data_IF_738176748172
#
_entry.id   IF_738176748172
#
_cell.length_a   1.000
_cell.length_b   1.000
_cell.length_c   1.000
_cell.angle_alpha   90.00
_cell.angle_beta   90.00
_cell.angle_gamma   90.00
#
_symmetry.space_group_name_H-M   'P 1'
#
loop_
_entity.id
_entity.type
_entity.pdbx_description
1 polymer ?
#
# COMPACT_ATOMS: atom_id res chain seq x y z
N UNK A 1 -18.24 -16.10 6.18
CA UNK A 1 -18.83 -17.92 6.47
C UNK A 1 -19.99 -17.05 6.36
N UNK A 2 -20.56 -18.67 6.41
CA UNK A 2 -22.57 -18.58 6.62
C UNK A 2 -23.01 -19.06 7.68
N UNK A 3 -23.52 -17.74 8.30
CA UNK A 3 -24.64 -18.37 9.63
C UNK A 3 -25.86 -19.07 8.87
N UNK A 4 -26.53 -19.91 9.37
CA UNK A 4 -27.53 -20.99 9.58
C UNK A 4 -28.65 -19.91 11.36
N UNK A 5 -29.49 -19.25 10.45
CA UNK A 5 -29.99 -18.38 11.47
C UNK A 5 -31.15 -18.97 12.35
N UNK A 6 -31.45 -20.35 11.75
CA UNK A 6 -32.18 -21.58 12.77
C UNK A 6 -31.68 -22.28 13.76
N UNK A 7 -30.17 -22.55 13.46
CA UNK A 7 -29.47 -23.38 14.31
C UNK A 7 -28.27 -22.44 14.91
N UNK A 8 -28.02 -21.57 14.65
CA UNK A 8 -26.63 -20.87 15.19
C UNK A 8 -25.49 -21.79 14.44
N UNK A 9 -25.45 -22.56 13.40
CA UNK A 9 -23.91 -23.33 12.67
C UNK A 9 -23.75 -22.05 11.58
N UNK A 10 -22.55 -22.36 12.48
CA UNK A 10 -21.51 -21.42 10.68
C UNK A 10 -21.37 -22.72 10.08
N UNK A 11 -20.81 -22.15 8.90
CA UNK A 11 -20.52 -22.88 7.43
C UNK A 11 -19.18 -22.35 7.20
N UNK A 12 -18.54 -23.35 6.26
CA UNK A 12 -17.17 -22.44 5.51
C UNK A 12 -17.66 -23.61 4.13
N UNK A 13 -17.28 -22.59 2.84
CA UNK A 13 -17.35 -23.08 2.00
C UNK A 13 -16.23 -24.11 1.73
N UNK A 14 -16.18 -25.51 1.20
CA UNK A 14 -14.97 -26.32 0.84
C UNK A 14 -15.10 -26.48 -0.59
N UNK A 15 -14.28 -27.46 -1.04
CA UNK A 15 -14.67 -28.60 -2.04
C UNK A 15 -13.32 -29.26 -2.10
N UNK A 16 -13.90 -30.39 -2.68
CA UNK A 16 -12.94 -31.54 -2.91
C UNK A 16 -12.20 -30.88 -4.24
N UNK A 17 -10.96 -31.48 -4.59
CA UNK A 17 -10.18 -31.52 -6.03
C UNK A 17 -10.85 -32.72 -6.35
N UNK A 18 -9.68 -33.01 -7.66
CA UNK A 18 -9.58 -34.42 -8.44
C UNK A 18 -8.73 -35.11 -7.79
N UNK A 19 -8.27 -34.96 -6.69
CA UNK A 19 -7.14 -35.84 -6.34
C UNK A 19 -7.80 -36.93 -4.56
N UNK A 20 -9.80 -36.04 -4.74
CA UNK A 20 -10.59 -36.68 -3.34
C UNK A 20 -9.79 -35.35 -2.05
N UNK A 21 -8.81 -34.46 -2.42
CA UNK A 21 -8.39 -33.80 -1.12
C UNK A 21 -9.82 -32.66 -0.79
N UNK A 22 -9.69 -32.27 0.46
CA UNK A 22 -11.07 -31.57 0.55
C UNK A 22 -10.26 -29.83 1.04
N UNK A 23 -10.30 -28.64 0.38
CA UNK A 23 -9.54 -27.71 0.93
C UNK A 23 -10.68 -26.35 1.55
N UNK A 24 -10.19 -25.26 1.94
CA UNK A 24 -11.19 -24.26 1.73
C UNK A 24 -11.29 -23.60 0.18
N UNK A 25 -12.87 -22.98 0.34
CA UNK A 25 -12.46 -22.71 -1.28
C UNK A 25 -11.98 -20.66 -0.84
N UNK A 26 -10.73 -20.44 -1.60
CA UNK A 26 -9.65 -19.23 -1.43
C UNK A 26 -8.34 -19.44 -0.96
N UNK A 27 -8.28 -20.68 -1.10
CA UNK A 27 -6.78 -21.32 -0.51
C UNK A 27 -5.97 -21.54 -1.53
N UNK A 28 -6.67 -21.54 -2.53
CA UNK A 28 -5.62 -21.68 -4.11
C UNK A 28 -6.07 -20.72 -5.38
N UNK A 29 -5.44 -20.20 -6.08
CA UNK A 29 -5.80 -19.29 -7.31
C UNK A 29 -6.66 -19.79 -8.13
N UNK A 30 -7.76 -18.45 -8.69
CA UNK A 30 -8.70 -18.82 -8.89
C UNK A 30 -9.10 -19.93 -10.79
N UNK A 31 -7.48 -19.70 -11.49
CA UNK A 31 -7.15 -20.45 -12.34
C UNK A 31 -7.58 -22.33 -11.62
N UNK A 32 -6.39 -22.21 -10.80
CA UNK A 32 -6.48 -23.99 -10.39
C UNK A 32 -7.49 -24.57 -9.75
N UNK A 33 -8.56 -23.72 -8.86
CA UNK A 33 -9.30 -23.89 -8.18
C UNK A 33 -10.56 -24.90 -9.50
N UNK A 34 -11.04 -23.38 -10.39
CA UNK A 34 -11.45 -24.01 -11.63
C UNK A 34 -11.26 -25.23 -11.91
N UNK A 35 -10.05 -25.64 -12.61
CA UNK A 35 -9.09 -26.44 -13.44
C UNK A 35 -9.35 -27.74 -12.42
N UNK A 36 -9.69 -27.98 -10.70
CA UNK A 36 -9.28 -28.91 -10.21
C UNK A 36 -10.36 -29.14 -9.33
N UNK A 37 -11.49 -28.18 -9.00
CA UNK A 37 -12.64 -28.39 -8.38
C UNK A 37 -13.55 -29.32 -8.88
N UNK A 38 -13.84 -30.63 -8.13
CA UNK A 38 -14.35 -31.75 -8.99
C UNK A 38 -16.22 -31.34 -7.85
N UNK A 39 -16.10 -31.20 -6.72
CA UNK A 39 -17.19 -30.78 -6.09
C UNK A 39 -17.35 -29.48 -5.01
N UNK A 40 -17.91 -29.06 -4.57
CA UNK A 40 -17.89 -27.88 -3.66
C UNK A 40 -19.40 -28.51 -2.06
N UNK A 41 -19.11 -28.09 -1.25
CA UNK A 41 -19.92 -28.28 -0.08
C UNK A 41 -19.75 -26.97 1.07
N UNK A 42 -20.77 -26.73 1.45
CA UNK A 42 -20.64 -26.24 2.68
C UNK A 42 -20.60 -27.35 3.88
N UNK A 43 -19.48 -27.40 4.81
CA UNK A 43 -18.86 -27.94 5.84
C UNK A 43 -19.34 -26.96 7.16
N UNK A 44 -19.57 -27.18 8.11
CA UNK A 44 -19.13 -26.77 10.12
C UNK A 44 -18.26 -26.50 9.87
N UNK A 45 -17.99 -25.47 10.25
CA UNK A 45 -16.79 -24.86 10.48
C UNK A 45 -16.14 -25.66 11.83
N UNK A 46 -16.56 -26.28 12.57
CA UNK A 46 -16.16 -27.24 13.36
C UNK A 46 -15.27 -28.14 13.04
N UNK A 47 -16.16 -29.23 11.61
CA UNK A 47 -15.45 -29.95 10.90
C UNK A 47 -14.11 -29.92 9.72
N UNK A 48 -14.29 -28.41 9.98
CA UNK A 48 -12.87 -27.72 8.65
C UNK A 48 -12.03 -27.09 9.29
N UNK A 49 -11.78 -27.11 10.25
CA UNK A 49 -10.37 -26.93 11.43
C UNK A 49 -9.24 -27.32 10.55
N UNK A 50 -9.40 -28.32 10.63
CA UNK A 50 -8.13 -29.45 9.80
C UNK A 50 -8.05 -29.91 8.22
N UNK A 51 -8.59 -29.17 7.76
CA UNK A 51 -8.45 -28.67 6.33
C UNK A 51 -7.26 -27.67 6.11
N UNK A 52 -6.57 -26.55 6.60
CA UNK A 52 -5.82 -25.71 6.90
C UNK A 52 -4.39 -26.30 7.51
N UNK A 53 -4.72 -27.27 7.34
CA UNK A 53 -2.73 -27.73 8.18
C UNK A 53 -2.16 -28.87 7.25
N UNK A 54 -2.22 -29.34 5.80
CA UNK A 54 -1.39 -29.75 4.97
C UNK A 54 -0.87 -28.26 4.22
N UNK A 55 0.80 -28.16 4.78
CA UNK A 55 1.48 -27.51 4.17
C UNK A 55 1.63 -28.06 2.72
N UNK A 56 0.67 -27.17 1.60
CA UNK A 56 0.44 -26.90 0.58
C UNK A 56 1.19 -25.21 0.40
N UNK A 57 2.66 -24.84 0.48
CA UNK A 57 2.72 -23.40 0.55
C UNK A 57 2.70 -22.98 -0.68
N UNK A 58 1.62 -21.85 -0.29
CA UNK A 58 1.44 -20.90 -1.04
C UNK A 58 1.29 -19.01 -0.31
N UNK A 59 1.79 -18.03 -0.88
CA UNK A 59 1.63 -16.79 -0.23
C UNK A 59 0.57 -16.34 -0.34
N UNK A 60 0.43 -15.28 0.53
CA UNK A 60 -0.60 -14.33 0.97
C UNK A 60 -1.85 -14.80 0.14
N UNK A 61 -3.21 -14.50 0.45
CA UNK A 61 -4.45 -13.99 -0.03
C UNK A 61 -4.59 -13.12 -1.09
N UNK A 62 -4.41 -13.47 -2.59
CA UNK A 62 -4.89 -12.82 -4.08
C UNK A 62 -6.05 -12.27 -3.72
N UNK A 63 -6.09 -11.13 -4.43
CA UNK A 63 -7.49 -10.58 -4.37
C UNK A 63 -8.18 -11.36 -5.65
N UNK A 64 -7.84 -11.93 -6.42
CA UNK A 64 -8.35 -13.68 -7.22
C UNK A 64 -9.37 -14.35 -6.48
N UNK A 65 -8.30 -14.65 -5.23
CA UNK A 65 -9.15 -15.36 -4.17
C UNK A 65 -10.72 -14.56 -3.35
N UNK A 66 -10.31 -13.59 -3.43
CA UNK A 66 -11.38 -13.03 -2.38
C UNK A 66 -12.62 -12.77 -3.22
N UNK A 67 -12.21 -12.33 -4.75
CA UNK A 67 -13.28 -12.21 -5.88
C UNK A 67 -14.30 -13.96 -5.94
N UNK A 68 -12.93 -15.11 -5.90
CA UNK A 68 -13.48 -16.02 -6.45
C UNK A 68 -14.28 -16.74 -5.23
N UNK A 69 -14.06 -16.16 -3.33
CA UNK A 69 -14.74 -16.97 -2.14
C UNK A 69 -16.22 -16.18 -2.38
N UNK A 70 -16.14 -14.83 -2.92
CA UNK A 70 -17.20 -14.21 -2.83
C UNK A 70 -17.91 -14.88 -3.75
N UNK A 71 -17.75 -14.99 -5.42
CA UNK A 71 -19.06 -15.19 -6.08
C UNK A 71 -19.42 -16.47 -6.02
N UNK A 72 -18.52 -17.42 -5.51
CA UNK A 72 -18.73 -19.32 -4.97
C UNK A 72 -19.62 -18.94 -3.72
N UNK A 73 -19.92 -17.98 -3.08
CA UNK A 73 -20.64 -17.60 -1.54
C UNK A 73 -21.69 -17.20 -2.08
N UNK A 74 -22.00 -16.59 -3.29
CA UNK A 74 -23.14 -15.42 -3.61
C UNK A 74 -24.07 -16.63 -4.11
N UNK A 75 -23.49 -17.67 -5.10
CA UNK A 75 -24.01 -18.91 -5.44
C UNK A 75 -24.08 -19.89 -4.92
N UNK A 76 -23.81 -20.05 -3.69
CA UNK A 76 -24.42 -20.80 -2.56
C UNK A 76 -25.48 -20.66 -1.91
N UNK A 77 -25.45 -19.04 -1.40
CA UNK A 77 -26.42 -18.31 -0.83
C UNK A 77 -27.75 -18.43 -1.54
N UNK A 78 -27.72 -18.02 -2.72
CA UNK A 78 -28.97 -18.34 -3.90
C UNK A 78 -29.65 -19.90 -4.10
N UNK A 79 -28.85 -21.27 -3.74
CA UNK A 79 -29.11 -22.36 -3.81
C UNK A 79 -29.99 -22.53 -2.59
N UNK A 80 -29.64 -22.00 -1.55
CA UNK A 80 -29.83 -22.56 -0.38
C UNK A 80 -31.07 -21.58 0.00
N UNK A 81 -31.41 -20.52 -0.30
CA UNK A 81 -32.64 -19.75 -0.12
C UNK A 81 -33.67 -20.67 -1.29
N UNK A 82 -33.52 -21.11 -2.50
CA UNK A 82 -34.00 -21.59 -3.56
C UNK A 82 -34.93 -23.38 -2.98
N UNK A 83 -34.00 -23.76 -1.89
CA UNK A 83 -34.19 -25.23 -0.93
C UNK A 83 -35.03 -24.47 0.23
N UNK A 84 -35.23 -23.42 0.71
CA UNK A 84 -36.12 -23.32 1.75
C UNK A 84 -34.85 -22.84 2.91
N UNK A 85 -33.99 -22.88 2.97
CA UNK A 85 -32.94 -22.50 4.24
C UNK A 85 -32.25 -21.18 4.21
N UNK A 86 -33.24 -20.38 5.49
CA UNK A 86 -32.87 -19.10 5.53
C UNK A 86 -31.48 -18.86 6.40
N UNK A 87 -30.28 -18.02 5.46
CA UNK A 87 -28.70 -18.00 5.88
C UNK A 87 -28.51 -16.89 5.41
N UNK A 88 -27.95 -16.15 6.35
CA UNK A 88 -27.25 -14.54 6.07
C UNK A 88 -25.52 -14.84 5.92
N UNK A 89 -25.16 -13.87 5.15
CA UNK A 89 -23.49 -14.31 5.16
C UNK A 89 -23.60 -13.06 6.49
N UNK A 90 -22.63 -14.02 7.26
CA UNK A 90 -21.91 -12.96 8.30
C UNK A 90 -21.19 -11.45 7.90
N UNK A 91 -21.86 -10.18 7.81
CA UNK A 91 -20.62 -9.35 8.85
C UNK A 91 -20.57 -9.30 9.35
N UNK A 92 -18.82 -8.91 10.11
CA UNK A 92 -18.00 -9.34 11.22
C UNK A 92 -19.45 -7.95 12.05
N UNK A 93 -19.81 -8.24 13.53
CA UNK A 93 -20.58 -7.45 14.00
C UNK A 93 -20.29 -6.34 15.02
N UNK A 94 -20.68 -5.25 14.89
CA UNK A 94 -20.00 -4.01 15.63
C UNK A 94 -20.84 -4.40 16.79
N UNK A 95 -20.35 -4.82 17.99
CA UNK A 95 -21.34 -5.20 19.76
C UNK A 95 -21.41 -3.85 19.82
N UNK A 96 -22.60 -3.39 20.24
CA UNK A 96 -23.15 -2.33 21.51
C UNK A 96 -23.46 -2.64 22.82
N UNK A 97 -22.80 -3.01 23.62
CA UNK A 97 -22.86 -3.80 25.07
C UNK A 97 -22.47 -3.45 25.98
N UNK A 98 -22.85 -2.39 27.01
CA UNK A 98 -21.89 -1.94 27.88
C UNK A 98 -21.69 -2.73 29.05
N UNK A 99 -20.03 -2.93 29.08
CA UNK A 99 -19.09 -3.70 29.96
C UNK A 99 -17.98 -3.17 30.20
N UNK A 100 -17.90 -2.50 31.57
CA UNK A 100 -16.64 -1.72 31.90
C UNK A 100 -15.13 -2.19 30.85
N UNK A 101 -14.64 -1.07 30.45
CA UNK A 101 -13.40 -0.77 30.38
C UNK A 101 -12.08 -1.70 30.43
N UNK A 102 -11.43 -2.04 29.30
CA UNK A 102 -10.23 -2.03 28.93
C UNK A 102 -10.16 -1.77 27.79
N UNK A 103 -9.14 -0.50 27.42
CA UNK A 103 -8.93 -0.16 25.90
C UNK A 103 -8.16 -0.44 25.22
N UNK A 104 -8.29 -1.08 24.01
CA UNK A 104 -7.52 -1.54 22.84
C UNK A 104 -7.98 -1.26 21.94
N UNK A 105 -8.14 -0.23 21.39
CA UNK A 105 -8.56 0.67 19.99
C UNK A 105 -8.19 -0.46 19.08
N UNK A 106 -8.84 -1.15 18.02
CA UNK A 106 -8.48 -1.74 17.09
C UNK A 106 -8.20 -1.22 15.99
N UNK A 107 -7.58 0.27 15.67
CA UNK A 107 -7.64 0.96 14.92
C UNK A 107 -6.94 0.68 13.83
N UNK A 108 -8.20 0.59 12.56
CA UNK A 108 -7.36 0.25 11.06
C UNK A 108 -5.96 0.36 11.11
N UNK A 109 -5.32 -0.41 10.61
CA UNK A 109 -4.29 -0.10 9.77
C UNK A 109 -3.61 1.89 9.02
N UNK A 110 -2.73 2.53 9.26
CA UNK A 110 -2.69 3.46 7.69
C UNK A 110 -1.96 3.12 6.44
N UNK A 111 -2.82 3.38 5.85
CA UNK A 111 -2.22 2.68 4.27
C UNK A 111 -1.17 3.72 3.96
N UNK A 112 0.09 2.81 3.42
CA UNK A 112 1.11 3.62 2.80
C UNK A 112 1.07 2.92 1.30
N UNK A 113 1.40 3.78 0.28
CA UNK A 113 1.67 3.20 -0.87
C UNK A 113 3.07 3.49 -1.56
N UNK A 114 4.05 2.58 -1.69
CA UNK A 114 5.53 2.60 -1.98
C UNK A 114 5.69 3.35 -3.59
N UNK A 115 5.74 3.82 -4.40
CA UNK A 115 6.27 3.48 -5.65
C UNK A 115 7.56 2.76 -5.59
N UNK A 116 7.50 1.68 -6.86
CA UNK A 116 8.30 0.60 -6.97
C UNK A 116 8.46 0.18 -8.34
N UNK A 117 9.77 0.52 -8.36
CA UNK A 117 10.57 0.44 -9.77
C UNK A 117 11.64 -0.58 -9.62
N UNK A 118 11.61 -1.83 -10.38
CA UNK A 118 12.53 -2.65 -10.10
C UNK A 118 14.01 -2.36 -10.44
N UNK A 119 14.41 -1.52 -10.54
CA UNK A 119 15.60 -0.89 -10.94
C UNK A 119 16.18 -0.67 -9.73
N UNK A 120 15.18 -0.25 -8.62
CA UNK A 120 15.18 0.59 -7.67
C UNK A 120 14.75 -0.47 -6.17
N UNK A 121 14.78 -1.08 -6.37
CA UNK A 121 14.06 -2.43 -5.60
C UNK A 121 14.98 -2.23 -4.13
N UNK A 122 16.27 -2.52 -3.63
CA UNK A 122 16.72 -2.28 -2.70
C UNK A 122 16.46 -0.55 -2.11
N UNK A 123 16.30 0.48 -2.68
CA UNK A 123 15.89 1.67 -2.17
C UNK A 123 14.12 1.18 -1.67
N UNK A 124 13.40 0.52 -2.42
CA UNK A 124 12.20 0.59 -1.48
C UNK A 124 11.81 -0.60 -0.46
N UNK A 125 12.76 -1.12 -0.33
CA UNK A 125 12.81 -2.15 0.61
C UNK A 125 13.83 -1.52 1.53
N UNK A 126 14.83 -0.94 1.81
CA UNK A 126 15.11 0.27 2.84
C UNK A 126 14.17 1.06 3.45
N UNK A 127 13.46 1.93 2.19
CA UNK A 127 12.13 2.94 2.60
C UNK A 127 10.85 1.97 3.22
N UNK A 128 10.80 0.72 2.91
CA UNK A 128 9.33 -0.12 3.88
C UNK A 128 10.02 -0.63 5.31
N UNK A 129 11.60 -0.85 5.23
CA UNK A 129 12.37 -1.38 6.45
C UNK A 129 12.11 0.22 7.57
N UNK A 130 12.22 0.79 6.92
CA UNK A 130 12.87 2.56 7.69
C UNK A 130 11.60 3.02 8.46
N UNK A 131 10.33 2.42 7.77
CA UNK A 131 8.79 2.86 8.15
C UNK A 131 8.98 1.60 9.21
N UNK A 132 8.73 0.49 8.61
CA UNK A 132 8.30 -0.42 9.90
C UNK A 132 8.79 -0.38 11.15
N UNK A 133 10.18 -0.14 10.90
CA UNK A 133 11.12 -0.37 12.33
C UNK A 133 10.51 0.97 13.14
N UNK A 134 10.19 2.13 12.66
CA UNK A 134 9.93 2.81 13.68
C UNK A 134 8.72 3.32 14.22
N UNK A 135 7.12 3.05 13.35
CA UNK A 135 6.26 3.22 13.34
C UNK A 135 5.77 2.31 14.75
N UNK A 136 5.64 3.73 15.35
CA UNK A 136 4.60 3.49 16.67
C UNK A 136 3.13 3.07 16.60
N UNK A 137 2.52 3.19 15.42
CA UNK A 137 0.82 2.77 14.96
C UNK A 137 1.13 1.51 13.61
N UNK A 138 -0.16 0.76 13.61
CA UNK A 138 -0.63 -0.42 12.96
C UNK A 138 -0.62 0.58 11.41
N UNK A 139 0.47 -0.22 10.52
CA UNK A 139 0.38 0.50 9.07
C UNK A 139 0.58 -0.66 8.02
N UNK A 140 -0.06 -0.73 6.92
CA UNK A 140 -0.38 -1.20 6.12
C UNK A 140 0.80 -0.81 4.78
N UNK A 141 1.59 -1.56 4.63
CA UNK A 141 2.69 -0.95 3.47
C UNK A 141 2.36 -2.13 2.06
N UNK A 142 2.28 -0.66 0.95
CA UNK A 142 1.41 -1.79 -0.45
C UNK A 142 2.67 -1.11 -1.35
N UNK A 143 3.39 -2.26 -2.26
CA UNK A 143 4.18 -1.32 -3.67
C UNK A 143 3.32 -0.96 -4.49
N UNK A 144 3.45 0.00 -5.14
CA UNK A 144 2.56 -0.41 -6.13
C UNK A 144 3.66 -0.23 -7.41
N UNK A 145 3.46 -1.64 -7.69
CA UNK A 145 3.79 -2.25 -9.09
C UNK A 145 3.58 -2.57 -10.09
N UNK A 146 3.60 -1.29 -11.46
CA UNK A 146 3.29 -1.06 -12.33
C UNK A 146 2.68 -2.45 -13.10
N UNK A 147 3.54 -3.79 -13.73
CA UNK A 147 2.92 -4.60 -13.90
C UNK A 147 1.72 -5.34 -13.36
N UNK A 148 1.63 -5.06 -12.08
CA UNK A 148 0.14 -5.65 -11.59
C UNK A 148 -0.77 -4.84 -11.79
N UNK A 149 -0.64 -3.62 -12.17
CA UNK A 149 -1.16 -3.08 -12.21
C UNK A 149 -1.97 -2.75 -13.87
N UNK A 150 -1.34 -3.31 -14.51
CA UNK A 150 -1.39 -3.55 -15.85
C UNK A 150 -2.37 -5.02 -16.01
N UNK A 151 -1.94 -5.82 -15.23
CA UNK A 151 -3.06 -6.89 -15.04
C UNK A 151 -4.25 -6.80 -14.84
N UNK A 152 -4.31 -6.16 -13.85
CA UNK A 152 -5.53 -5.61 -13.23
C UNK A 152 -6.42 -4.63 -13.94
N UNK A 153 -5.67 -4.15 -15.23
CA UNK A 153 -6.89 -3.45 -15.66
C UNK A 153 -6.32 -1.81 -15.54
N UNK A 154 -5.93 -1.50 -14.39
CA UNK A 154 -6.00 -0.27 -13.65
C UNK A 154 -4.99 0.94 -14.22
N UNK A 155 -3.93 -0.06 -15.41
CA UNK A 155 -2.93 1.09 -15.67
C UNK A 155 -2.22 0.44 -17.38
N UNK A 156 -2.29 1.41 -18.19
CA UNK A 156 -2.26 1.10 -19.07
C UNK A 156 -1.42 2.38 -20.43
N UNK A 157 -1.02 3.25 -19.50
CA UNK A 157 -0.45 4.42 -20.21
C UNK A 157 0.95 3.99 -20.63
N UNK A 158 1.07 4.58 -21.53
CA UNK A 158 3.00 3.92 -22.22
C UNK A 158 3.42 4.69 -21.88
N UNK A 159 5.07 4.50 -21.65
CA UNK A 159 6.26 4.99 -20.45
C UNK A 159 6.70 6.08 -21.81
N UNK A 160 6.54 7.42 -21.33
CA UNK A 160 6.80 8.59 -22.28
C UNK A 160 8.28 8.63 -21.43
N UNK A 161 9.13 9.88 -22.26
CA UNK A 161 10.51 10.44 -22.12
C UNK A 161 10.64 10.87 -21.00
N UNK A 162 9.55 11.65 -20.36
CA UNK A 162 10.03 12.30 -19.30
C UNK A 162 9.47 11.41 -17.62
N UNK A 163 9.01 9.94 -17.37
CA UNK A 163 8.75 8.94 -16.78
C UNK A 163 10.21 9.02 -16.27
N UNK A 164 10.99 9.33 -14.92
CA UNK A 164 12.06 8.42 -14.60
C UNK A 164 11.74 7.34 -14.15
N UNK A 165 10.63 7.02 -12.91
CA UNK A 165 10.28 5.96 -12.33
C UNK A 165 8.85 5.00 -12.81
N UNK A 166 8.82 3.72 -13.27
CA UNK A 166 7.37 2.85 -13.08
C UNK A 166 6.40 3.73 -12.72
N UNK A 167 6.68 4.29 -11.04
CA UNK A 167 5.32 5.16 -10.28
C UNK A 167 5.38 6.49 -10.58
N UNK A 168 5.96 6.98 -11.87
CA UNK A 168 5.52 8.25 -12.34
C UNK A 168 4.21 8.92 -12.23
N UNK A 169 3.64 7.95 -12.74
CA UNK A 169 1.70 8.48 -12.89
C UNK A 169 0.92 7.83 -12.10
N UNK A 170 2.06 6.09 -12.04
CA UNK A 170 0.67 5.35 -11.06
C UNK A 170 0.63 5.60 -9.67
N UNK A 171 1.33 6.62 -9.01
CA UNK A 171 1.37 6.83 -7.77
C UNK A 171 -0.07 7.44 -7.53
N UNK A 172 -0.49 8.24 -8.98
CA UNK A 172 -2.03 8.96 -8.69
C UNK A 172 -2.86 8.18 -8.24
N UNK A 173 -3.05 6.85 -8.68
CA UNK A 173 -3.65 5.85 -8.62
C UNK A 173 -4.03 5.39 -6.75
N UNK A 174 -3.11 6.27 -5.90
CA UNK A 174 -3.20 5.50 -4.20
C UNK A 174 -4.84 5.92 -4.01
N UNK A 175 -5.42 7.04 -4.24
CA UNK A 175 -7.20 6.83 -3.61
C UNK A 175 -7.75 6.32 -4.08
N UNK A 176 -7.61 5.61 -5.32
CA UNK A 176 -8.37 3.86 -6.13
C UNK A 176 -7.80 3.02 -5.15
N UNK A 177 -6.60 2.70 -5.16
CA UNK A 177 -6.09 1.61 -4.04
C UNK A 177 -6.68 1.55 -2.76
N UNK A 178 -6.36 2.57 -2.28
CA UNK A 178 -7.08 2.76 -0.45
C UNK A 178 -8.65 2.86 -0.87
N UNK A 179 -9.34 2.34 -1.83
CA UNK A 179 -10.96 2.33 -2.14
C UNK A 179 -11.75 3.50 -2.18
N UNK A 180 -10.81 4.60 -2.05
CA UNK A 180 -11.46 6.30 -1.58
C UNK A 180 -11.75 6.16 0.12
N UNK A 181 -10.96 5.40 0.88
CA UNK A 181 -11.70 5.34 2.12
C UNK A 181 -10.72 6.06 3.37
N UNK A 182 -10.83 7.38 3.71
CA UNK A 182 -9.92 7.70 5.05
C UNK A 182 -8.70 8.38 4.57
N UNK A 183 -7.63 8.08 5.03
CA UNK A 183 -6.54 8.79 4.65
C UNK A 183 -5.27 7.87 4.08
N UNK A 184 -4.57 7.90 2.96
CA UNK A 184 -3.54 6.97 2.35
C UNK A 184 -2.17 8.23 2.58
N UNK A 185 -1.28 7.42 2.69
CA UNK A 185 -0.16 8.01 2.28
C UNK A 185 0.20 7.32 0.66
N UNK A 186 0.96 8.13 -0.32
CA UNK A 186 2.28 7.72 -1.05
C UNK A 186 3.54 8.26 -1.22
N UNK A 187 4.32 7.72 -0.85
CA UNK A 187 5.62 7.74 -1.29
C UNK A 187 6.62 7.24 -2.35
N UNK A 188 7.54 8.22 -2.62
CA UNK A 188 8.29 7.70 -3.59
C UNK A 188 9.88 6.20 -3.22
N UNK A 189 10.13 5.50 -3.71
CA UNK A 189 10.97 4.41 -3.00
C UNK A 189 12.43 4.66 -2.39
N UNK A 190 12.75 6.38 -3.03
CA UNK A 190 14.35 6.50 -2.73
C UNK A 190 14.21 7.77 -1.36
N UNK A 191 12.93 6.97 -0.17
CA UNK A 191 13.28 7.48 0.59
C UNK A 191 13.32 6.99 1.26
N UNK A 192 14.19 7.50 3.04
CA UNK A 192 14.42 7.24 4.07
C UNK A 192 13.53 7.55 5.29
N UNK A 193 12.98 7.10 6.03
CA UNK A 193 12.29 7.38 7.15
C UNK A 193 13.52 7.23 8.61
N UNK A 194 13.23 8.64 9.36
CA UNK A 194 13.97 8.55 10.69
C UNK A 194 12.95 9.15 11.72
N UNK A 195 11.91 9.73 11.31
CA UNK A 195 10.62 9.95 12.67
C UNK A 195 9.53 9.00 12.15
N UNK A 196 8.95 8.83 13.58
CA UNK A 196 7.68 8.18 13.50
C UNK A 196 6.50 8.40 12.70
N UNK A 197 6.61 7.43 11.98
CA UNK A 197 4.90 8.07 10.77
C UNK A 197 3.77 8.43 11.60
N UNK A 198 3.76 8.03 12.54
CA UNK A 198 2.49 8.38 13.68
C UNK A 198 2.55 9.97 13.61
N UNK A 199 3.48 10.84 13.75
CA UNK A 199 3.49 12.44 13.99
C UNK A 199 3.74 12.94 13.10
N UNK A 200 3.72 12.40 11.53
CA UNK A 200 3.02 12.97 10.32
C UNK A 200 1.71 12.76 9.87
N UNK A 201 1.07 11.11 10.18
CA UNK A 201 -0.26 10.60 9.99
C UNK A 201 -1.28 12.10 11.27
N UNK A 202 -0.90 12.06 12.41
CA UNK A 202 -1.36 13.11 13.23
C UNK A 202 -1.48 14.41 13.14
N UNK A 203 -0.87 14.95 11.87
CA UNK A 203 -0.68 16.33 10.93
C UNK A 203 -2.02 16.69 10.55
N UNK A 204 -2.72 15.47 9.53
CA UNK A 204 -3.64 15.61 8.63
C UNK A 204 -4.78 16.38 9.39
N UNK A 205 -5.42 17.09 7.98
CA UNK A 205 -6.11 17.82 8.27
C UNK A 205 -7.80 17.80 7.28
N UNK A 206 -9.15 17.06 7.93
CA UNK A 206 -10.19 16.70 7.10
C UNK A 206 -10.35 17.91 6.31
N UNK A 207 -10.12 19.30 6.23
CA UNK A 207 -10.49 20.04 5.70
C UNK A 207 -9.99 20.01 4.53
N UNK A 208 -8.40 19.55 3.86
CA UNK A 208 -7.69 19.28 2.91
C UNK A 208 -7.78 18.03 2.03
N UNK A 209 -8.10 17.76 0.61
CA UNK A 209 -8.18 17.09 -0.10
C UNK A 209 -6.83 16.34 -0.28
N UNK A 210 -5.99 16.67 -0.15
CA UNK A 210 -4.43 16.35 0.02
C UNK A 210 -3.54 17.20 0.80
N UNK A 211 -2.61 16.76 1.31
CA UNK A 211 -1.25 17.36 2.02
C UNK A 211 -0.19 17.10 1.96
N UNK A 212 1.26 18.21 1.37
CA UNK A 212 2.18 17.68 1.25
C UNK A 212 3.26 18.96 1.28
N UNK A 213 4.78 18.56 1.42
CA UNK A 213 5.66 19.41 1.53
C UNK A 213 5.32 19.89 0.10
N UNK A 214 5.32 21.34 0.33
CA UNK A 214 5.37 22.82 -0.36
C UNK A 214 6.53 23.10 -0.83
N UNK A 215 7.51 22.31 -1.30
CA UNK A 215 8.81 22.61 -2.30
C UNK A 215 8.46 23.78 -2.68
N UNK A 216 9.50 25.29 -2.70
CA UNK A 216 10.49 26.00 -3.89
C UNK A 216 11.38 25.19 -4.53
N UNK A 217 11.23 24.11 -5.24
CA UNK A 217 12.27 24.01 -6.13
C UNK A 217 12.62 24.32 -7.23
N UNK A 218 13.87 24.71 -7.26
CA UNK A 218 14.79 25.16 -8.74
C UNK A 218 16.25 24.33 -8.92
N UNK A 219 16.16 23.28 -9.63
CA UNK A 219 17.10 22.70 -9.44
C UNK A 219 18.18 22.94 -10.25
N UNK A 220 19.39 22.68 -9.67
CA UNK A 220 20.95 23.59 -10.38
C UNK A 220 21.60 22.70 -11.50
N UNK A 221 21.04 20.98 -11.24
CA UNK A 221 21.07 20.57 -12.39
C UNK A 221 20.47 20.06 -13.59
N UNK A 222 20.88 19.67 -15.30
CA UNK A 222 20.25 19.70 -16.06
C UNK A 222 19.43 18.38 -16.37
N UNK A 223 20.17 16.84 -15.66
CA UNK A 223 20.36 15.79 -15.58
C UNK A 223 20.28 15.28 -14.90
N UNK A 224 19.41 14.38 -14.53
CA UNK A 224 19.09 13.15 -13.04
C UNK A 224 20.23 12.19 -13.32
N UNK A 225 20.79 10.98 -12.43
CA UNK A 225 21.55 10.00 -12.30
C UNK A 225 21.54 9.22 -12.94
N UNK A 226 20.08 8.62 -13.54
CA UNK A 226 20.29 7.68 -15.02
C UNK A 226 20.05 8.37 -16.33
N UNK A 227 20.57 9.52 -16.23
CA UNK A 227 20.57 10.76 -17.52
C UNK A 227 19.16 11.20 -18.13
N UNK A 228 18.01 10.92 -17.43
CA UNK A 228 16.75 11.93 -17.68
C UNK A 228 16.89 13.27 -17.51
N UNK A 229 16.57 13.93 -18.61
CA UNK A 229 16.26 15.36 -18.37
C UNK A 229 15.50 15.49 -16.57
N UNK A 230 16.15 16.33 -16.41
CA UNK A 230 16.06 17.52 -15.10
C UNK A 230 14.61 18.78 -15.56
N UNK A 231 13.46 18.72 -15.18
CA UNK A 231 12.54 19.46 -15.82
C UNK A 231 12.40 20.51 -14.51
N UNK A 232 12.55 22.06 -15.09
CA UNK A 232 11.60 22.82 -14.23
C UNK A 232 10.21 22.80 -14.20
N UNK A 233 9.75 23.16 -13.35
CA UNK A 233 8.09 22.98 -13.38
C UNK A 233 7.63 23.85 -11.88
N UNK A 234 6.05 24.15 -12.15
CA UNK A 234 5.60 24.79 -10.52
C UNK A 234 5.17 23.00 -9.72
N UNK A 235 5.61 23.39 -8.60
CA UNK A 235 5.27 22.14 -7.33
C UNK A 235 6.01 20.79 -7.55
N UNK A 236 7.30 21.10 -8.61
CA UNK A 236 8.15 19.48 -8.71
C UNK A 236 8.13 19.39 -7.04
N UNK A 237 8.56 18.15 -7.26
CA UNK A 237 8.65 17.30 -5.75
C UNK A 237 8.10 17.50 -4.49
N UNK A 238 6.59 17.85 -4.83
CA UNK A 238 5.36 17.83 -4.11
C UNK A 238 4.78 16.56 -4.27
N UNK A 239 4.46 15.82 -4.84
CA UNK A 239 3.71 14.73 -5.94
C UNK A 239 4.79 13.21 -4.91
N UNK A 240 6.00 13.59 -4.40
CA UNK A 240 6.68 12.78 -4.25
C UNK A 240 6.68 11.67 -2.96
N UNK A 241 5.87 12.68 -2.01
CA UNK A 241 5.06 12.37 -0.91
C UNK A 241 4.35 13.31 -0.39
N UNK A 242 3.21 12.10 -0.66
CA UNK A 242 1.71 13.06 -0.44
C UNK A 242 0.54 12.59 0.44
N UNK A 243 0.17 13.11 1.32
CA UNK A 243 -1.15 12.14 2.31
C UNK A 243 -2.26 12.51 1.55
N UNK A 244 -2.88 11.63 0.97
CA UNK A 244 -3.94 11.83 0.40
C UNK A 244 -5.70 11.70 1.33
N UNK A 245 -6.52 12.78 1.46
CA UNK A 245 -8.14 12.10 1.97
C UNK A 245 -8.41 11.72 0.77
N UNK A 246 -8.15 10.36 0.57
CA UNK A 246 -8.64 9.62 -0.23
C UNK A 246 -10.84 9.62 -0.13
N UNK A 247 -11.03 9.97 1.01
CA UNK A 247 -12.48 10.15 1.50
C UNK A 247 -13.07 11.07 0.87
N UNK A 248 -12.13 12.45 0.33
CA UNK A 248 -12.66 13.95 0.12
C UNK A 248 -13.46 13.74 -1.31
N UNK A 249 -14.22 14.25 -1.51
CA UNK A 249 -14.87 14.16 -2.60
C UNK A 249 -14.45 14.50 -4.11
N UNK A 250 -13.17 15.17 -4.21
CA UNK A 250 -12.16 16.00 -4.58
C UNK A 250 -11.68 14.68 -5.47
N UNK A 251 -11.09 14.01 -4.47
CA UNK A 251 -10.39 12.78 -5.13
C UNK A 251 -10.77 12.04 -5.46
N UNK A 252 -12.57 11.36 -5.80
CA UNK A 252 -12.97 10.74 -6.74
C UNK A 252 -12.66 11.11 -8.18
N UNK A 253 -12.07 11.83 -8.89
CA UNK A 253 -11.43 12.49 -9.66
C UNK A 253 -10.19 11.47 -10.33
N UNK A 254 -9.42 11.13 -9.04
CA UNK A 254 -8.12 10.44 -9.67
C UNK A 254 -9.05 8.35 -9.64
N UNK A 255 -9.49 8.48 -11.15
CA UNK A 255 -9.90 7.29 -11.43
C UNK A 255 -8.70 6.63 -11.98
N UNK A 256 -8.61 5.37 -12.26
CA UNK A 256 -8.21 4.89 -13.44
C UNK A 256 -7.64 5.02 -14.92
N UNK A 257 -8.84 5.86 -15.53
CA UNK A 257 -9.37 6.62 -16.65
C UNK A 257 -8.33 8.07 -16.91
N UNK A 258 -8.77 8.49 -15.98
CA UNK A 258 -8.33 10.26 -15.46
C UNK A 258 -6.12 9.83 -15.23
N UNK A 259 -5.97 8.96 -14.35
CA UNK A 259 -4.07 8.90 -14.38
C UNK A 259 -3.46 8.76 -15.50
N UNK A 260 -4.60 7.77 -16.46
CA UNK A 260 -3.88 6.88 -17.75
C UNK A 260 -4.13 8.27 -18.92
N UNK A 261 -4.72 8.68 -18.80
CA UNK A 261 -5.48 10.00 -19.84
C UNK A 261 -4.39 11.20 -19.36
N UNK A 262 -4.90 11.92 -18.49
CA UNK A 262 -4.31 13.04 -18.34
C UNK A 262 -3.31 13.30 -18.70
N UNK A 263 -2.56 14.90 -18.82
CA UNK A 263 -1.16 15.11 -18.91
C UNK A 263 -0.43 14.74 -17.60
N UNK A 264 0.91 15.05 -17.68
CA UNK A 264 1.77 14.87 -16.10
C UNK A 264 2.08 16.25 -15.60
N UNK A 265 1.42 17.36 -16.08
CA UNK A 265 1.38 18.22 -15.46
C UNK A 265 0.07 18.57 -14.88
N UNK A 266 -1.18 17.62 -15.51
CA UNK A 266 -2.23 17.88 -14.79
C UNK A 266 -2.60 16.75 -13.50
N UNK A 267 -1.63 16.33 -12.81
CA UNK A 267 -1.54 14.82 -11.97
C UNK A 267 0.03 15.79 -11.11
N UNK A 268 0.82 16.03 -11.80
CA UNK A 268 1.97 16.00 -10.59
C UNK A 268 1.66 17.92 -10.22
N UNK A 269 0.88 18.26 -10.63
CA UNK A 269 0.68 19.91 -10.50
C UNK A 269 -0.63 20.44 -9.37
N UNK A 270 -1.44 18.82 -9.63
CA UNK A 270 -2.91 18.79 -8.66
C UNK A 270 -4.02 19.45 -9.25
N UNK A 271 -3.90 19.72 -10.30
CA UNK A 271 -4.80 20.67 -11.26
C UNK A 271 -6.42 20.09 -11.28
N UNK A 272 -6.81 19.55 -10.52
CA UNK A 272 -7.95 18.66 -9.99
C UNK A 272 -8.40 19.53 -8.66
N UNK A 273 -7.91 19.87 -7.66
CA UNK A 273 -7.81 21.14 -6.58
C UNK A 273 -7.40 22.44 -7.06
N UNK A 274 -8.16 23.32 -6.31
CA UNK A 274 -8.10 24.21 -5.94
C UNK A 274 -6.75 24.51 -4.86
N UNK A 275 -5.82 25.75 -4.92
CA UNK A 275 -4.86 25.66 -3.71
C UNK A 275 -4.95 25.75 -2.29
N UNK A 276 -6.63 26.22 -2.38
CA UNK A 276 -7.06 26.23 -0.85
C UNK A 276 -7.33 24.47 -0.10
N UNK A 277 -7.35 23.99 -1.19
CA UNK A 277 -7.44 22.73 -0.96
C UNK A 277 -6.43 22.07 -0.63
N UNK A 278 -5.47 21.98 -0.89
CA UNK A 278 -3.49 21.66 -0.60
C UNK A 278 -3.37 22.17 0.91
N UNK A 279 -3.41 21.04 1.02
CA UNK A 279 -2.40 21.40 2.88
C UNK A 279 -1.07 21.30 3.02
N UNK A 280 -0.48 21.83 3.74
CA UNK A 280 0.91 21.72 4.12
C UNK A 280 1.59 21.29 4.98
N UNK A 281 2.42 20.42 5.10
CA UNK A 281 3.49 19.33 6.02
C UNK A 281 4.43 20.20 5.74
N UNK A 282 5.22 20.14 7.36
CA UNK A 282 6.63 20.52 7.33
C UNK A 282 8.02 19.69 6.70
N UNK A 283 8.64 20.61 5.92
CA UNK A 283 9.69 20.11 4.86
C UNK A 283 10.45 18.75 5.55
N UNK A 284 10.51 19.04 6.77
CA UNK A 284 11.21 17.70 6.75
C UNK A 284 10.80 16.47 7.19
N UNK A 285 9.50 16.27 6.41
CA UNK A 285 9.04 14.81 6.24
C UNK A 285 9.17 14.42 4.85
N UNK A 286 9.81 15.24 3.79
CA UNK A 286 10.11 15.21 2.50
C UNK A 286 11.10 16.34 2.28
N UNK A 287 12.59 15.82 3.00
CA UNK A 287 13.67 16.61 2.89
C UNK A 287 14.57 16.24 1.73
N UNK A 288 14.64 17.03 1.00
CA UNK A 288 15.38 17.07 -0.52
C UNK A 288 16.83 17.03 -0.19
N UNK A 289 17.25 16.16 -0.37
CA UNK A 289 19.03 15.91 -0.70
C UNK A 289 19.73 16.91 -1.23
N UNK A 290 20.74 17.70 -0.83
CA UNK A 290 21.16 18.76 -1.57
C UNK A 290 20.56 20.35 -1.84
N UNK A 291 19.24 20.29 -1.62
CA UNK A 291 18.80 21.08 -1.60
C UNK A 291 18.05 21.94 -0.42
N UNK A 292 17.34 20.90 0.73
CA UNK A 292 16.83 21.90 1.75
C UNK A 292 18.62 21.38 2.73
N UNK A 293 18.36 22.56 3.74
CA UNK A 293 19.37 22.98 4.36
C UNK A 293 18.75 22.12 6.48
N UNK A 294 20.02 21.40 7.07
CA UNK A 294 20.32 21.36 8.34
C UNK A 294 20.55 22.96 9.20
N UNK A 295 19.53 23.50 9.99
CA UNK A 295 20.14 24.15 10.57
C UNK A 295 20.68 24.26 12.27
N UNK A 296 22.06 23.95 12.08
CA UNK A 296 22.52 23.77 13.20
C UNK A 296 21.52 24.44 15.10
N UNK A 297 21.68 25.16 14.47
CA UNK A 297 21.11 26.04 15.97
C UNK A 297 19.32 25.60 16.19
N UNK A 298 18.86 24.72 15.09
CA UNK A 298 17.39 25.20 15.20
C UNK A 298 17.10 22.66 14.66
N UNK A 299 17.17 22.29 15.58
CA UNK A 299 16.98 21.12 15.63
C UNK A 299 15.29 20.39 14.60
N UNK A 300 14.54 21.46 14.91
CA UNK A 300 13.12 21.42 14.09
C UNK A 300 13.61 21.20 12.60
N UNK A 301 14.86 21.49 11.80
CA UNK A 301 15.12 21.52 10.71
C UNK A 301 15.79 19.98 10.19
N UNK A 302 16.13 19.42 11.49
CA UNK A 302 16.90 18.36 10.93
C UNK A 302 15.72 17.10 10.68
N UNK A 303 15.67 16.66 9.01
CA UNK A 303 15.29 15.17 8.45
C UNK A 303 14.72 14.30 9.28
N UNK A 304 13.15 14.12 9.08
CA UNK A 304 12.38 13.27 9.63
C UNK A 304 12.23 11.92 8.64
N UNK A 305 12.18 12.34 7.41
CA UNK A 305 12.10 11.87 6.07
C UNK A 305 13.06 12.04 5.19
N UNK A 306 13.79 11.70 4.60
CA UNK A 306 15.25 12.27 3.58
C UNK A 306 15.05 11.43 2.42
N UNK A 307 14.83 12.29 1.17
CA UNK A 307 14.58 12.14 -0.04
C UNK A 307 15.53 12.37 -1.16
N UNK A 308 15.96 10.97 -1.18
CA UNK A 308 17.65 11.12 -2.61
C UNK A 308 17.21 11.36 -3.38
N UNK A 309 16.14 12.80 -3.94
CA UNK A 309 15.90 13.35 -5.36
C UNK A 309 16.73 12.92 -6.62
N UNK A 310 17.54 13.00 -6.64
CA UNK A 310 19.06 13.00 -7.24
C UNK A 310 19.55 11.59 -7.80
N UNK A 311 19.40 10.47 -6.74
CA UNK A 311 19.95 9.51 -6.52
C UNK A 311 20.67 9.39 -5.13
N UNK A 312 20.79 7.96 -4.97
CA UNK A 312 21.14 7.39 -3.32
C UNK A 312 22.11 7.17 -3.53
N UNK A 313 22.39 6.38 -2.31
CA UNK A 313 23.80 5.61 -2.03
C UNK A 313 24.09 4.27 -2.42
N UNK A 314 22.70 3.97 -3.32
CA UNK A 314 22.79 2.17 -3.62
C UNK A 314 23.06 2.73 -5.48
N UNK A 315 23.14 3.87 -5.83
CA UNK A 315 24.27 4.04 -7.06
C UNK A 315 25.77 4.33 -6.49
N UNK A 316 26.58 3.88 -7.60
CA UNK A 316 28.13 4.06 -7.54
C UNK A 316 28.75 5.89 -7.19
N UNK A 317 27.71 6.49 -8.10
CA UNK A 317 28.12 7.64 -8.13
C UNK A 317 27.49 8.77 -7.07
N UNK A 318 26.91 8.07 -5.93
CA UNK A 318 26.44 8.80 -4.53
C UNK A 318 26.50 8.54 -3.22
N UNK A 319 27.31 7.60 -3.17
CA UNK A 319 27.91 6.95 -1.84
C UNK A 319 27.85 7.85 -1.14
N UNK A 320 28.68 8.70 -1.31
CA UNK A 320 29.19 10.05 -0.64
C UNK A 320 28.16 11.20 -0.32
N UNK A 321 26.77 10.81 -0.79
CA UNK A 321 25.61 11.91 -0.38
C UNK A 321 25.34 12.67 0.81
N UNK A 322 24.65 13.31 0.82
CA UNK A 322 24.24 13.94 2.08
C UNK A 322 23.53 12.76 2.82
N UNK A 323 23.97 12.75 4.29
CA UNK A 323 22.94 11.40 5.01
C UNK A 323 23.45 10.08 4.38
N UNK A 324 24.41 9.87 3.02
CA UNK A 324 24.32 8.15 2.71
C UNK A 324 25.27 7.56 3.82
N UNK A 325 25.63 7.81 4.77
CA UNK A 325 25.90 7.05 6.45
C UNK A 325 25.23 6.66 6.87
N UNK A 326 23.67 7.26 6.98
CA UNK A 326 22.50 6.58 7.65
C UNK A 326 21.78 5.49 6.62
N UNK A 327 21.76 5.99 5.36
CA UNK A 327 21.05 5.21 4.42
C UNK A 327 21.84 3.38 4.34
N UNK A 328 23.07 3.52 4.42
CA UNK A 328 24.26 2.36 4.63
C UNK A 328 23.97 1.69 5.96
N UNK A 329 23.70 2.69 6.60
CA UNK A 329 23.20 1.71 8.43
C UNK A 329 21.95 1.15 7.92
N UNK A 330 20.97 1.57 7.23
CA UNK A 330 19.51 1.24 7.23
C UNK A 330 19.43 0.15 6.75
N UNK A 331 20.15 -0.27 5.88
CA UNK A 331 20.70 -1.05 4.53
C UNK A 331 21.43 -2.19 5.27
N UNK A 332 22.55 -2.14 6.30
CA UNK A 332 23.13 -3.31 6.61
C UNK A 332 21.97 -3.80 7.95
N UNK A 333 20.75 -3.04 8.47
CA UNK A 333 19.72 -3.32 9.50
C UNK A 333 18.83 -3.81 8.71
N UNK A 334 18.48 -3.77 7.72
CA UNK A 334 17.63 -4.55 6.84
C UNK A 334 17.92 -5.43 6.38
N UNK A 335 19.01 -5.97 5.87
CA UNK A 335 20.08 -7.19 5.59
C UNK A 335 19.85 -8.15 6.67
N UNK A 336 20.14 -7.70 7.79
CA UNK A 336 19.98 -8.92 8.95
C UNK A 336 18.41 -9.12 9.52
N UNK A 337 18.18 -8.14 9.25
CA UNK A 337 16.42 -8.76 9.87
C UNK A 337 16.08 -9.63 8.58
N UNK A 338 16.15 -9.52 7.32
CA UNK A 338 16.01 -10.53 6.35
C UNK A 338 16.51 -11.77 6.42
N UNK A 339 17.83 -11.63 6.92
CA UNK A 339 18.69 -13.16 7.47
C UNK A 339 17.79 -14.11 8.79
N UNK A 340 17.61 -13.15 9.47
CA UNK A 340 16.79 -13.82 10.55
C UNK A 340 15.54 -14.03 10.65
N UNK A 341 14.86 -14.03 9.50
CA UNK A 341 13.69 -14.46 9.35
C UNK A 341 14.11 -15.93 8.32
N UNK A 342 14.82 -15.20 7.43
CA UNK A 342 15.05 -16.96 6.70
C UNK A 342 15.73 -18.19 7.40
N UNK A 343 16.52 -17.62 8.58
CA UNK A 343 16.78 -19.23 9.85
C UNK A 343 16.21 -19.44 10.58
N UNK A 344 14.92 -19.98 10.25
CA UNK A 344 13.81 -20.72 11.44
C UNK A 344 15.06 -21.03 12.12
N UNK A 345 14.57 -20.78 13.38
CA UNK A 345 15.40 -21.34 14.81
C UNK A 345 14.79 -22.95 15.01
N UNK A 346 16.02 -24.06 14.54
CA UNK A 346 16.69 -25.02 15.15
C UNK A 346 17.09 -25.18 16.60
N UNK A 347 15.44 -25.03 17.47
CA UNK A 347 16.22 -25.49 18.63
C UNK A 347 15.44 -26.49 18.79
#
# INVERSE_FOLDING_TARGET
>A
MIMDLTNGVEYVPTYEDKDGDWMLVGDVPLKMFVDRCNRNRLMKSMEAIRLGQRKIFLPNQTRSNIILTSIVMSSIVKDLHSNGVDVKKSESPLSNGNVHSTNGTNSKPFKIFIGYDPREDVAYEVCRYSLLKRSSIPIEITPIKQYELRQQGLYWRERGKLESTEFSFSRFLTPHLANYEGWAMFVDCDFLYLGDIKELRDMVDDKYALMCVHHDYTPKETTKMDGAVQTVYPRKNWSSMVLYNCGHPKNKALTPEVVNSESGAFLHRFMWLEDEEIGEVPFVWNFLVGHNKVVEADPATFPKAIHYTLGGPWFEAWKDCEFGDLWLKELEECEKAKEKVAKPMFV
#
